data_IF_406733015590
#
_entry.id   IF_406733015590
#
_cell.length_a   1.000
_cell.length_b   1.000
_cell.length_c   1.000
_cell.angle_alpha   90.00
_cell.angle_beta   90.00
_cell.angle_gamma   90.00
#
_symmetry.space_group_name_H-M   'P 1'
#
loop_
_entity.id
_entity.type
_entity.pdbx_description
1 polymer ?
#
# COMPACT_ATOMS: atom_id res chain seq x y z
N UNK A 1 -3.83 -50.58 -70.80
CA UNK A 1 -5.02 -50.80 -71.20
C UNK A 1 -5.93 -49.49 -70.60
N UNK A 2 -6.26 -48.36 -71.02
CA UNK A 2 -7.65 -48.16 -71.90
C UNK A 2 -8.59 -48.64 -70.97
N UNK A 3 -9.58 -47.50 -70.78
CA UNK A 3 -10.63 -47.18 -71.19
C UNK A 3 -11.49 -45.84 -69.83
N UNK A 4 -11.65 -45.23 -70.45
CA UNK A 4 -12.57 -44.02 -70.59
C UNK A 4 -13.87 -44.31 -70.20
N UNK A 5 -14.39 -43.14 -70.22
CA UNK A 5 -15.88 -42.30 -70.02
C UNK A 5 -16.51 -42.42 -68.92
N UNK A 6 -17.50 -41.26 -68.79
CA UNK A 6 -18.15 -40.43 -69.31
C UNK A 6 -18.52 -39.27 -68.54
N UNK A 7 -18.85 -37.99 -69.46
CA UNK A 7 -19.28 -36.67 -68.15
C UNK A 7 -21.26 -36.99 -68.24
N UNK A 8 -21.40 -36.22 -67.50
CA UNK A 8 -22.75 -35.77 -67.29
C UNK A 8 -23.12 -34.64 -66.44
N UNK A 9 -23.84 -33.55 -66.60
CA UNK A 9 -24.06 -32.22 -66.42
C UNK A 9 -24.51 -31.88 -64.69
N UNK A 10 -23.60 -30.57 -64.69
CA UNK A 10 -24.20 -29.70 -63.46
C UNK A 10 -25.55 -29.12 -63.61
N UNK A 11 -26.10 -29.99 -62.27
CA UNK A 11 -27.24 -28.51 -62.13
C UNK A 11 -27.27 -27.37 -61.00
N UNK A 12 -27.22 -26.14 -61.14
CA UNK A 12 -26.91 -25.10 -60.76
C UNK A 12 -28.27 -25.18 -59.71
N UNK A 13 -28.10 -25.15 -58.88
CA UNK A 13 -29.01 -25.00 -57.50
C UNK A 13 -28.35 -23.56 -56.69
N UNK A 14 -29.89 -22.74 -57.04
CA UNK A 14 -29.93 -21.27 -56.51
C UNK A 14 -29.69 -21.57 -55.09
N UNK A 15 -28.57 -20.95 -54.44
CA UNK A 15 -28.34 -20.79 -52.84
C UNK A 15 -29.56 -19.44 -52.89
N UNK A 16 -30.14 -19.56 -51.66
CA UNK A 16 -30.83 -18.72 -50.59
C UNK A 16 -30.14 -17.95 -50.05
N UNK A 17 -30.24 -16.54 -49.41
CA UNK A 17 -29.50 -15.77 -48.92
C UNK A 17 -28.99 -15.99 -47.36
N UNK A 18 -27.86 -16.37 -46.79
CA UNK A 18 -27.58 -16.88 -45.18
C UNK A 18 -28.15 -15.29 -44.81
N UNK A 19 -29.06 -15.80 -43.21
CA UNK A 19 -29.34 -14.33 -43.15
C UNK A 19 -28.69 -14.29 -41.80
N UNK A 20 -28.23 -12.76 -41.63
CA UNK A 20 -27.60 -11.95 -41.33
C UNK A 20 -26.43 -12.37 -39.56
N UNK A 21 -25.58 -12.22 -39.67
CA UNK A 21 -24.26 -11.86 -38.45
C UNK A 21 -24.97 -11.20 -37.93
N UNK A 22 -26.00 -11.28 -36.52
CA UNK A 22 -25.73 -9.97 -35.44
C UNK A 22 -24.69 -9.80 -34.92
N UNK A 23 -23.99 -8.93 -35.21
CA UNK A 23 -23.21 -8.08 -34.96
C UNK A 23 -23.26 -7.47 -33.08
N UNK A 24 -23.11 -8.85 -32.47
CA UNK A 24 -23.29 -8.67 -30.76
C UNK A 24 -22.49 -7.52 -30.47
N UNK A 25 -22.98 -6.33 -30.11
CA UNK A 25 -22.17 -4.93 -29.69
C UNK A 25 -21.78 -5.28 -28.14
N UNK A 26 -20.58 -5.94 -28.03
CA UNK A 26 -19.83 -5.88 -26.81
C UNK A 26 -19.72 -4.72 -26.09
N UNK A 27 -20.97 -4.76 -25.48
CA UNK A 27 -20.74 -3.27 -24.16
C UNK A 27 -19.39 -3.63 -23.36
N UNK A 28 -18.48 -3.27 -23.74
CA UNK A 28 -17.53 -2.94 -23.07
C UNK A 28 -18.09 -1.73 -21.93
N UNK A 29 -18.54 -2.43 -20.70
CA UNK A 29 -18.51 -1.49 -19.62
C UNK A 29 -17.13 -1.03 -19.26
N UNK A 30 -17.27 0.12 -19.55
CA UNK A 30 -15.80 1.04 -19.27
C UNK A 30 -16.30 1.43 -17.41
N UNK A 31 -15.46 0.43 -16.82
CA UNK A 31 -15.32 0.00 -15.36
C UNK A 31 -14.67 1.42 -15.07
N UNK A 32 -15.26 2.57 -14.78
CA UNK A 32 -14.51 3.38 -14.20
C UNK A 32 -13.31 3.33 -12.96
N UNK A 33 -12.49 3.45 -13.29
CA UNK A 33 -11.44 2.81 -12.05
C UNK A 33 -11.70 3.82 -10.78
N UNK A 34 -11.40 3.38 -9.73
CA UNK A 34 -11.62 4.04 -8.51
C UNK A 34 -10.76 4.99 -8.13
N UNK A 35 -11.58 6.39 -7.88
CA UNK A 35 -10.65 7.44 -7.72
C UNK A 35 -10.29 6.69 -6.24
N UNK A 36 -8.83 7.55 -5.43
CA UNK A 36 -8.00 7.63 -4.51
C UNK A 36 -7.81 9.43 -4.22
N UNK A 37 -8.42 9.90 -3.37
CA UNK A 37 -7.63 11.43 -3.03
C UNK A 37 -6.20 11.15 -2.38
N UNK A 38 -5.63 11.48 -3.26
CA UNK A 38 -4.06 11.59 -2.59
C UNK A 38 -3.96 13.40 -2.31
N UNK A 39 -3.31 13.13 -0.98
CA UNK A 39 -2.65 14.62 -0.34
C UNK A 39 -1.18 14.30 0.12
N UNK A 40 0.04 15.10 -0.47
CA UNK A 40 1.06 15.27 0.16
C UNK A 40 1.00 16.27 1.28
N UNK A 41 1.24 16.10 2.83
CA UNK A 41 0.80 16.61 3.74
C UNK A 41 2.25 17.90 4.28
N UNK A 42 3.51 17.09 3.28
CA UNK A 42 4.72 17.49 3.70
C UNK A 42 5.41 16.82 5.42
N UNK A 43 5.95 17.94 5.62
CA UNK A 43 6.39 17.50 7.48
C UNK A 43 5.58 17.75 8.25
N UNK A 44 4.46 17.11 8.85
CA UNK A 44 3.46 17.67 9.74
C UNK A 44 3.71 16.84 11.13
N UNK A 45 3.29 17.14 12.34
CA UNK A 45 3.03 16.75 13.30
C UNK A 45 2.21 15.38 13.56
N UNK A 46 3.06 14.32 14.28
CA UNK A 46 2.17 13.21 14.55
C UNK A 46 0.52 13.43 14.97
N UNK A 47 0.62 13.92 16.08
CA UNK A 47 -1.29 14.12 16.37
C UNK A 47 -1.59 14.79 15.35
N UNK A 48 -1.54 15.37 14.55
CA UNK A 48 -2.13 16.38 13.50
C UNK A 48 -2.60 15.31 12.61
N UNK A 49 -1.46 14.65 11.90
CA UNK A 49 -1.60 13.44 10.90
C UNK A 49 -2.73 12.17 11.45
N UNK A 50 -2.27 12.27 13.19
CA UNK A 50 -3.27 11.19 13.69
C UNK A 50 -4.60 11.48 13.49
N UNK A 51 -5.09 12.68 13.85
CA UNK A 51 -6.07 13.28 14.21
C UNK A 51 -7.05 13.10 12.56
N UNK A 52 -6.23 13.81 11.83
CA UNK A 52 -6.47 13.62 10.42
C UNK A 52 -7.19 12.57 9.82
N UNK A 53 -6.41 11.43 10.10
CA UNK A 53 -6.65 10.14 9.36
C UNK A 53 -8.01 9.15 10.10
N UNK A 54 -7.72 9.96 11.49
CA UNK A 54 -9.43 9.62 12.51
C UNK A 54 -10.28 10.22 11.85
N UNK A 55 -10.18 10.98 11.54
CA UNK A 55 -11.81 11.92 10.91
C UNK A 55 -11.73 11.18 9.96
N UNK A 56 -11.03 10.77 8.78
CA UNK A 56 -11.65 10.54 7.57
C UNK A 56 -11.67 8.95 7.75
N UNK A 57 -10.91 7.97 8.24
CA UNK A 57 -11.45 6.60 8.80
C UNK A 57 -12.78 6.39 9.57
N UNK A 58 -13.03 7.25 10.17
CA UNK A 58 -14.45 7.61 11.06
C UNK A 58 -15.82 8.39 10.39
N UNK A 59 -15.32 8.87 9.71
CA UNK A 59 -16.24 9.90 8.28
C UNK A 59 -16.60 8.55 7.06
N UNK A 60 -15.71 7.36 6.79
CA UNK A 60 -15.39 6.38 5.67
C UNK A 60 -16.80 5.22 6.99
N UNK A 61 -16.79 5.01 7.84
CA UNK A 61 -17.22 3.37 8.41
C UNK A 61 -18.62 4.69 9.03
N UNK A 62 -19.26 5.53 8.90
CA UNK A 62 -20.19 6.22 9.27
C UNK A 62 -21.40 6.24 8.11
N UNK A 63 -20.58 6.51 6.78
CA UNK A 63 -20.65 6.63 5.69
C UNK A 63 -21.59 4.94 5.07
N UNK A 64 -20.91 3.93 5.54
CA UNK A 64 -20.77 2.54 5.55
C UNK A 64 -22.32 2.38 6.49
N UNK A 65 -22.17 2.50 7.26
CA UNK A 65 -23.20 2.64 8.59
C UNK A 65 -24.81 3.33 7.73
N UNK A 66 -24.20 4.04 7.44
CA UNK A 66 -25.42 5.11 6.77
C UNK A 66 -26.08 4.56 5.39
N UNK A 67 -25.51 4.08 4.93
CA UNK A 67 -25.86 3.17 3.66
C UNK A 67 -26.39 1.89 3.59
N UNK A 68 -26.27 0.94 5.11
CA UNK A 68 -26.48 -0.58 5.13
C UNK A 68 -27.85 -0.62 4.62
N UNK A 69 -28.67 0.02 5.49
CA UNK A 69 -30.27 -0.30 5.13
C UNK A 69 -31.04 0.49 3.34
N UNK A 70 -29.86 1.47 3.05
CA UNK A 70 -30.34 1.85 1.81
C UNK A 70 -30.39 1.40 0.55
N UNK A 71 -31.51 1.03 -0.26
CA UNK A 71 -31.40 0.90 -1.68
C UNK A 71 -29.64 1.41 -2.39
N UNK A 72 -29.37 0.55 -3.40
CA UNK A 72 -28.09 1.07 -4.33
C UNK A 72 -28.08 2.15 -4.56
N UNK A 73 -29.14 2.26 -5.40
CA UNK A 73 -29.46 3.89 -6.00
C UNK A 73 -29.49 4.94 -4.89
N UNK A 74 -29.87 4.44 -3.85
CA UNK A 74 -29.19 5.65 -2.82
C UNK A 74 -28.25 5.37 -1.78
N UNK A 75 -27.21 5.05 -2.06
CA UNK A 75 -26.31 4.48 -1.66
C UNK A 75 -25.02 5.89 -1.84
N UNK A 76 -24.74 6.64 -1.01
CA UNK A 76 -23.35 7.75 -1.22
C UNK A 76 -22.20 6.94 -1.23
N UNK A 77 -21.22 6.99 -2.18
CA UNK A 77 -19.79 6.25 -2.32
C UNK A 77 -18.68 6.34 -0.92
N UNK A 78 -18.16 5.61 -0.80
CA UNK A 78 -17.47 6.06 0.22
C UNK A 78 -16.25 6.63 -0.84
N UNK A 79 -15.19 7.05 -0.12
CA UNK A 79 -14.29 7.83 -0.52
C UNK A 79 -12.95 7.08 0.01
N UNK A 80 -12.05 6.82 -1.05
CA UNK A 80 -10.53 6.64 -0.21
C UNK A 80 -9.50 7.69 -0.49
N UNK A 81 -8.65 7.54 0.15
CA UNK A 81 -7.32 8.69 0.92
C UNK A 81 -6.14 8.04 0.49
N UNK A 82 -5.22 8.16 -0.34
CA UNK A 82 -3.63 8.17 0.38
C UNK A 82 -2.97 9.30 1.19
N UNK A 83 -2.10 9.41 2.01
CA UNK A 83 -1.66 10.26 2.76
C UNK A 83 -0.49 9.72 2.57
N UNK A 84 0.06 11.16 2.05
CA UNK A 84 1.91 10.63 2.70
C UNK A 84 2.53 11.76 3.23
N UNK A 85 3.36 11.98 3.80
CA UNK A 85 3.89 12.70 5.10
C UNK A 85 5.70 12.04 5.38
N UNK A 86 6.34 13.35 5.79
CA UNK A 86 7.22 13.13 7.19
C UNK A 86 7.08 13.48 8.38
N UNK A 87 7.17 12.97 9.13
CA UNK A 87 6.94 13.71 10.61
C UNK A 87 8.57 13.90 11.37
N UNK A 88 8.47 14.81 12.30
CA UNK A 88 9.31 15.24 13.31
C UNK A 88 9.65 13.62 14.20
N UNK A 89 10.80 13.78 14.74
CA UNK A 89 11.03 12.44 15.64
C UNK A 89 10.36 12.03 16.21
N UNK A 90 9.86 11.19 15.99
CA UNK A 90 8.34 9.96 16.61
C UNK A 90 8.61 8.67 17.61
N UNK A 91 8.61 8.16 18.62
CA UNK A 91 8.71 6.66 18.75
C UNK A 91 7.02 6.35 18.76
N UNK A 92 6.49 5.58 18.17
CA UNK A 92 4.65 5.26 17.94
C UNK A 92 4.44 3.99 18.80
N UNK A 93 4.12 3.30 20.02
CA UNK A 93 4.05 2.13 20.18
C UNK A 93 2.35 1.69 19.81
N UNK A 94 2.56 0.21 18.84
CA UNK A 94 1.75 -0.11 18.12
C UNK A 94 0.61 -1.51 19.75
N UNK A 95 -0.51 -1.80 19.28
CA UNK A 95 -1.07 -2.52 20.49
C UNK A 95 -0.19 -3.59 20.91
N UNK A 96 0.54 -4.82 20.02
CA UNK A 96 1.40 -5.54 20.79
C UNK A 96 2.70 -4.87 21.01
N UNK A 97 2.86 -3.66 21.19
CA UNK A 97 4.32 -3.62 21.80
C UNK A 97 3.95 -3.30 23.15
N UNK A 98 5.51 -3.36 24.11
CA UNK A 98 5.66 -3.29 25.19
C UNK A 98 6.17 -2.44 25.63
N UNK A 99 5.92 -0.72 26.78
CA UNK A 99 6.61 -0.01 27.33
C UNK A 99 7.83 0.01 27.25
N UNK A 100 8.57 -0.78 27.39
CA UNK A 100 10.18 -1.49 27.87
C UNK A 100 10.88 -1.70 26.54
N UNK A 101 10.53 -1.50 25.08
CA UNK A 101 11.03 -1.41 24.23
C UNK A 101 11.55 -0.46 23.74
N UNK A 102 10.96 0.83 24.60
CA UNK A 102 11.72 2.35 24.55
C UNK A 102 12.67 1.79 25.85
N UNK A 103 13.70 2.51 24.70
CA UNK A 103 15.22 2.23 25.41
C UNK A 103 15.20 4.01 26.47
N UNK A 104 14.91 4.48 26.64
CA UNK A 104 14.84 5.84 26.78
C UNK A 104 13.86 6.58 27.86
N UNK A 105 14.12 6.90 28.80
CA UNK A 105 12.92 7.57 29.58
C UNK A 105 12.81 9.20 29.12
N UNK A 106 12.07 9.57 29.73
CA UNK A 106 11.45 10.83 29.09
C UNK A 106 12.47 11.90 29.60
N UNK A 107 13.74 12.30 29.62
CA UNK A 107 14.55 12.80 29.82
C UNK A 107 15.37 12.67 28.70
N UNK A 108 16.11 11.65 28.32
CA UNK A 108 16.99 10.89 27.54
C UNK A 108 15.24 11.19 25.88
N UNK A 109 14.30 11.39 25.96
CA UNK A 109 13.20 11.73 24.86
C UNK A 109 13.45 13.28 24.76
N UNK A 110 13.45 14.25 25.72
CA UNK A 110 13.24 15.27 25.79
C UNK A 110 14.84 15.83 25.16
N UNK A 111 15.59 15.30 25.55
CA UNK A 111 17.06 15.63 24.88
C UNK A 111 17.78 15.92 24.00
N UNK A 112 16.70 14.48 23.25
CA UNK A 112 16.72 13.80 21.81
C UNK A 112 15.86 14.57 21.03
N UNK A 113 14.64 15.56 21.77
CA UNK A 113 14.31 16.13 21.03
C UNK A 113 12.36 15.31 20.48
N UNK A 114 12.66 13.94 20.56
CA UNK A 114 11.53 13.26 20.50
C UNK A 114 10.29 12.90 20.97
N UNK A 115 9.09 12.87 20.19
CA UNK A 115 7.94 12.73 21.11
C UNK A 115 7.61 10.72 20.91
N UNK A 116 6.63 10.62 21.91
CA UNK A 116 6.54 9.21 22.20
C UNK A 116 4.73 9.19 22.21
N UNK A 117 4.24 8.46 21.52
CA UNK A 117 2.70 8.20 21.12
C UNK A 117 2.43 6.30 21.21
N UNK A 118 1.85 5.87 22.39
CA UNK A 118 0.93 4.70 22.38
C UNK A 118 -0.40 4.83 21.80
N UNK A 119 -0.15 4.02 20.41
CA UNK A 119 -1.26 3.97 19.24
C UNK A 119 -1.86 3.05 19.34
N UNK A 120 -3.06 3.25 18.35
CA UNK A 120 -3.63 1.64 18.00
C UNK A 120 -3.22 0.79 16.98
N UNK A 121 -2.53 1.24 15.85
CA UNK A 121 -1.98 0.30 15.09
C UNK A 121 -1.83 -1.55 15.89
N UNK A 122 -1.52 -1.87 14.62
CA UNK A 122 -0.49 -3.19 14.62
C UNK A 122 0.61 -3.18 14.65
N UNK A 123 1.30 -4.43 15.26
CA UNK A 123 2.50 -4.51 15.90
C UNK A 123 2.90 -3.44 16.51
N UNK A 124 4.64 -3.06 16.62
CA UNK A 124 4.98 -2.82 18.15
C UNK A 124 5.68 -1.46 18.11
N UNK A 125 6.74 -1.76 18.74
CA UNK A 125 7.04 -0.16 18.88
C UNK A 125 8.08 0.40 17.57
N UNK A 126 8.20 1.52 16.69
CA UNK A 126 8.61 1.80 15.59
C UNK A 126 8.98 3.70 15.79
N UNK A 127 10.05 4.22 14.71
CA UNK A 127 10.12 5.04 15.00
C UNK A 127 10.09 5.89 13.51
N UNK A 128 9.53 7.20 13.57
CA UNK A 128 9.33 7.79 12.17
C UNK A 128 10.04 9.14 12.73
N UNK A 129 10.55 9.92 11.64
CA UNK A 129 11.89 11.05 11.26
C UNK A 129 11.59 11.68 9.79
N UNK A 130 12.21 12.62 9.71
CA UNK A 130 12.67 13.34 8.30
C UNK A 130 13.31 12.04 7.58
N UNK A 131 13.08 12.68 6.35
CA UNK A 131 13.86 11.44 5.48
C UNK A 131 13.23 9.88 5.54
N UNK A 132 12.20 9.92 6.12
CA UNK A 132 11.36 8.66 6.03
C UNK A 132 9.96 8.77 5.49
N UNK A 133 9.43 8.73 4.72
CA UNK A 133 7.97 8.54 3.50
C UNK A 133 6.79 7.84 4.25
N UNK A 134 6.33 8.15 4.91
CA UNK A 134 5.13 7.80 5.55
C UNK A 134 4.11 7.95 5.14
N UNK A 135 3.36 7.11 4.83
CA UNK A 135 1.96 6.58 3.56
C UNK A 135 0.77 6.04 4.53
N UNK A 136 -0.21 6.73 4.47
CA UNK A 136 -2.05 6.32 5.04
C UNK A 136 -2.53 6.20 4.19
N UNK A 137 -2.69 4.53 3.59
CA UNK A 137 -4.00 4.56 3.12
C UNK A 137 -5.20 3.84 3.74
N UNK A 138 -6.07 4.90 3.48
CA UNK A 138 -7.42 4.85 4.21
C UNK A 138 -8.27 4.73 3.04
N UNK A 139 -8.74 3.19 3.08
CA UNK A 139 -9.45 2.81 2.21
C UNK A 139 -10.00 1.99 2.31
N UNK A 140 -11.20 2.00 2.23
CA UNK A 140 -12.66 0.74 2.03
C UNK A 140 -12.48 -0.37 1.26
N UNK A 141 -12.21 -1.44 1.78
CA UNK A 141 -11.56 -2.76 1.33
C UNK A 141 -13.08 -3.53 0.85
N UNK A 142 -13.87 -3.26 1.51
CA UNK A 142 -15.45 -3.84 0.88
C UNK A 142 -15.49 -3.33 -1.07
N UNK A 143 -14.89 -1.97 -1.56
CA UNK A 143 -14.48 -1.49 -2.81
C UNK A 143 -13.59 -2.50 -4.02
N UNK A 144 -12.89 -3.17 -3.44
CA UNK A 144 -11.46 -3.45 -3.44
C UNK A 144 -11.22 -4.96 -3.61
N UNK A 145 -10.97 -5.58 -2.17
CA UNK A 145 -10.93 -6.57 -2.00
C UNK A 145 -10.91 -7.04 -0.32
N UNK A 146 -11.70 -7.92 0.66
CA UNK A 146 -11.93 -8.15 2.02
C UNK A 146 -10.84 -8.96 2.64
N UNK A 147 -10.02 -8.81 2.57
CA UNK A 147 -8.59 -9.42 2.91
C UNK A 147 -7.12 -8.42 3.00
N UNK A 148 -7.74 -8.67 4.71
CA UNK A 148 -6.24 -7.79 4.94
C UNK A 148 -4.93 -8.28 4.88
N UNK A 149 -4.58 -9.68 4.90
CA UNK A 149 -3.31 -9.86 3.97
C UNK A 149 -3.16 -9.46 3.05
N UNK A 150 -4.18 -9.69 2.02
CA UNK A 150 -3.97 -9.12 0.75
C UNK A 150 -3.44 -7.81 0.81
N UNK A 151 -4.05 -7.45 1.04
CA UNK A 151 -3.81 -5.63 1.72
C UNK A 151 -2.03 -4.90 1.72
N UNK A 152 -1.96 -5.80 2.65
CA UNK A 152 -0.66 -5.31 3.39
C UNK A 152 0.67 -6.34 2.57
N UNK A 153 0.35 -7.45 1.95
CA UNK A 153 0.86 -7.76 0.41
C UNK A 153 0.81 -6.71 -0.72
N UNK A 154 -0.13 -6.34 -1.23
CA UNK A 154 -0.26 -5.33 -2.10
C UNK A 154 0.55 -4.15 -1.47
N UNK A 155 0.79 -3.64 -0.52
CA UNK A 155 1.36 -2.64 -0.19
C UNK A 155 2.71 -2.67 -0.06
N UNK A 156 3.08 -3.85 0.50
CA UNK A 156 4.43 -4.28 0.03
C UNK A 156 4.88 -4.02 -1.13
N UNK A 157 4.23 -4.78 -1.73
CA UNK A 157 4.58 -5.04 -3.41
C UNK A 157 4.99 -3.76 -4.16
N UNK A 158 4.19 -2.55 -3.71
CA UNK A 158 4.53 -1.29 -3.91
C UNK A 158 5.97 -0.51 -3.63
N UNK A 159 6.46 -1.09 -2.31
CA UNK A 159 7.42 -0.67 -2.08
C UNK A 159 8.73 -1.64 -2.43
N UNK A 160 8.47 -2.46 -3.36
CA UNK A 160 8.78 -3.55 -3.70
C UNK A 160 9.51 -2.96 -5.22
N UNK A 161 8.71 -2.74 -5.73
CA UNK A 161 8.71 -2.55 -7.02
C UNK A 161 8.74 -1.04 -7.44
N UNK A 162 8.80 0.13 -6.41
CA UNK A 162 9.71 1.30 -5.66
C UNK A 162 10.90 0.99 -5.97
N UNK A 163 11.40 0.10 -5.24
CA UNK A 163 12.69 -0.70 -4.83
C UNK A 163 13.60 -0.90 -6.38
N UNK A 164 12.90 -1.60 -6.54
CA UNK A 164 13.28 -2.41 -7.92
C UNK A 164 14.05 -0.89 -9.12
N UNK A 165 13.02 -0.05 -9.05
CA UNK A 165 13.49 1.15 -10.10
C UNK A 165 14.77 1.50 -9.69
N UNK A 166 15.36 1.98 -8.65
CA UNK A 166 16.73 2.08 -7.56
C UNK A 166 17.59 0.92 -8.10
N UNK A 167 17.19 -0.21 -8.20
CA UNK A 167 18.17 -1.33 -8.79
C UNK A 167 18.15 -2.04 -7.48
N UNK A 168 17.75 -1.97 -6.41
CA UNK A 168 17.43 -2.15 -5.39
C UNK A 168 16.85 -3.64 -5.02
N UNK A 169 16.87 -4.95 -4.83
CA UNK A 169 16.31 -5.84 -4.89
C UNK A 169 15.94 -6.07 -3.79
N UNK A 170 14.08 -6.49 -3.06
CA UNK A 170 14.10 -6.11 -2.32
C UNK A 170 13.11 -7.41 -1.47
N UNK A 171 12.58 -8.11 -0.67
CA UNK A 171 11.68 -8.83 -0.51
C UNK A 171 10.74 -9.09 0.54
N UNK A 172 9.77 -10.21 1.23
CA UNK A 172 9.63 -10.69 2.04
C UNK A 172 9.84 -11.61 2.97
N UNK A 173 10.37 -11.51 3.95
CA UNK A 173 10.37 -12.93 4.86
C UNK A 173 8.89 -13.50 5.80
N UNK A 174 8.83 -14.78 5.55
CA UNK A 174 7.73 -15.56 5.66
C UNK A 174 7.21 -15.41 7.16
N UNK A 175 6.11 -15.18 7.49
CA UNK A 175 5.85 -14.90 8.94
C UNK A 175 6.10 -13.53 9.34
N UNK A 176 6.95 -12.78 8.70
CA UNK A 176 7.08 -11.29 8.88
C UNK A 176 6.37 -10.17 8.27
N UNK A 177 5.63 -9.19 9.06
CA UNK A 177 5.15 -7.83 7.96
C UNK A 177 6.51 -7.14 7.95
N UNK A 178 6.68 -6.50 6.77
CA UNK A 178 7.76 -5.59 5.92
C UNK A 178 8.19 -6.20 4.73
N UNK A 179 9.25 -5.09 4.38
CA UNK A 179 9.54 -5.31 2.89
C UNK A 179 11.36 -5.13 3.83
N UNK A 180 11.96 -6.29 3.10
CA UNK A 180 13.34 -6.68 3.72
C UNK A 180 14.36 -6.57 2.59
N UNK A 181 15.76 -6.00 2.58
CA UNK A 181 16.86 -6.63 1.76
C UNK A 181 17.33 -7.60 2.41
N UNK A 182 17.87 -8.76 1.69
CA UNK A 182 18.43 -10.18 2.12
C UNK A 182 17.75 -10.68 2.94
N UNK A 183 16.52 -10.85 2.21
CA UNK A 183 15.18 -12.05 3.02
C UNK A 183 15.76 -13.10 3.56
N UNK A 184 16.15 -13.84 2.19
CA UNK A 184 16.64 -15.29 2.50
C UNK A 184 17.81 -15.32 3.22
N UNK A 185 18.76 -14.22 3.98
CA UNK A 185 19.67 -14.46 4.84
C UNK A 185 19.58 -14.27 6.36
N UNK A 186 19.34 -14.67 7.35
CA UNK A 186 18.35 -14.26 8.79
C UNK A 186 20.18 -13.38 9.35
N UNK A 187 21.17 -13.36 8.94
CA UNK A 187 22.09 -12.53 9.44
C UNK A 187 22.13 -11.28 8.97
N UNK A 188 22.28 -10.93 7.61
CA UNK A 188 22.00 -10.18 6.66
C UNK A 188 20.64 -9.12 6.39
N UNK A 189 19.45 -10.21 6.77
CA UNK A 189 18.22 -9.47 6.57
C UNK A 189 17.90 -8.14 7.20
N UNK A 190 18.03 -6.69 6.66
CA UNK A 190 17.64 -5.77 7.50
C UNK A 190 16.23 -5.08 6.18
N UNK A 191 15.73 -4.74 7.58
CA UNK A 191 13.94 -3.68 7.19
C UNK A 191 14.13 -2.32 6.51
N UNK A 192 13.81 -1.97 5.38
CA UNK A 192 13.60 -0.90 4.56
C UNK A 192 12.18 -0.36 5.11
N UNK A 193 11.11 -1.06 4.89
CA UNK A 193 9.91 -0.34 5.57
C UNK A 193 9.78 -1.49 6.21
N UNK A 194 8.52 -0.81 7.11
CA UNK A 194 7.59 -1.30 8.09
C UNK A 194 6.27 -0.94 8.01
N UNK A 195 5.05 -1.42 8.32
CA UNK A 195 3.98 -1.65 8.27
C UNK A 195 3.36 -2.64 9.34
N UNK A 196 2.20 -1.26 9.58
CA UNK A 196 1.23 -1.33 11.10
C UNK A 196 0.09 -0.49 10.75
N UNK A 197 -1.02 -1.32 10.35
CA UNK A 197 -2.52 -1.02 10.29
C UNK A 197 -3.03 -1.43 11.31
N UNK A 198 -4.37 -0.35 11.67
CA UNK A 198 -5.79 -0.98 12.03
C UNK A 198 -6.64 -0.78 10.73
N UNK A 199 -7.69 -1.76 11.12
CA UNK A 199 -8.67 -1.96 9.95
C UNK A 199 -9.85 -2.15 11.20
N UNK A 200 -11.52 -1.28 10.47
CA UNK A 200 -12.59 -1.50 10.91
C UNK A 200 -13.74 -1.87 10.04
N UNK A 201 -14.53 -2.69 10.48
CA UNK A 201 -15.58 -2.49 9.32
C UNK A 201 -14.79 -2.89 7.43
N UNK A 202 -13.71 -3.46 7.32
CA UNK A 202 -13.07 -3.26 6.25
C UNK A 202 -12.42 -1.96 5.72
N UNK A 203 -12.45 -0.83 6.61
CA UNK A 203 -12.14 0.68 6.55
C UNK A 203 -10.77 0.33 7.52
N UNK A 204 -9.57 1.14 6.76
CA UNK A 204 -8.43 1.27 6.81
C UNK A 204 -7.58 2.19 7.30
N UNK A 205 -6.90 2.14 8.61
CA UNK A 205 -6.01 3.72 8.48
C UNK A 205 -4.72 3.04 9.08
N UNK A 206 -3.66 4.29 9.59
CA UNK A 206 -2.36 4.03 9.70
C UNK A 206 -1.43 3.37 8.29
N UNK A 207 -0.68 2.89 8.37
CA UNK A 207 0.03 2.19 7.21
C UNK A 207 1.24 1.95 6.84
N UNK A 208 2.30 2.39 6.38
CA UNK A 208 3.88 2.19 6.19
C UNK A 208 4.49 3.27 6.94
N UNK A 209 5.60 3.09 6.95
CA UNK A 209 6.86 3.39 6.83
C UNK A 209 7.93 3.56 5.85
N UNK A 210 8.67 3.88 5.27
CA UNK A 210 9.65 3.72 4.33
C UNK A 210 10.79 4.28 4.48
N UNK A 211 11.95 4.22 4.76
CA UNK A 211 13.25 4.43 5.06
C UNK A 211 13.80 5.20 3.97
N UNK A 212 14.31 6.19 3.22
CA UNK A 212 14.37 6.78 2.19
C UNK A 212 16.14 7.39 2.85
N UNK A 213 15.80 8.67 3.35
CA UNK A 213 17.01 9.59 4.02
C UNK A 213 16.79 9.20 5.50
N UNK A 214 16.40 8.42 5.86
CA UNK A 214 15.87 8.40 7.19
C UNK A 214 17.59 8.32 8.11
N UNK A 215 17.48 9.21 9.42
CA UNK A 215 18.39 8.67 10.40
C UNK A 215 18.16 7.53 11.03
N UNK A 216 19.04 6.44 10.77
CA UNK A 216 18.52 4.95 11.32
C UNK A 216 19.66 5.06 13.04
N UNK A 217 20.32 6.05 13.80
CA UNK A 217 20.54 5.94 14.86
C UNK A 217 19.48 5.98 15.58
N UNK A 218 18.43 6.84 15.41
CA UNK A 218 17.21 6.87 16.54
C UNK A 218 16.43 5.29 16.85
N UNK A 219 16.90 4.19 15.40
CA UNK A 219 16.49 2.79 15.85
C UNK A 219 16.99 2.44 17.44
N UNK A 220 18.24 2.98 17.46
CA UNK A 220 19.28 2.31 18.68
C UNK A 220 18.10 2.36 19.60
N UNK A 221 17.69 3.37 20.63
CA UNK A 221 16.61 3.70 21.19
C UNK A 221 15.67 2.47 21.51
N UNK A 222 15.60 1.93 20.39
CA UNK A 222 13.96 0.86 20.48
C UNK A 222 14.45 -0.36 20.58
N UNK A 223 13.56 -1.71 20.97
CA UNK A 223 13.54 -2.89 20.40
C UNK A 223 12.36 -2.95 20.05
N UNK A 224 12.42 -3.51 18.61
CA UNK A 224 11.20 -3.68 18.03
C UNK A 224 10.64 -5.06 18.18
N UNK A 225 9.62 -5.61 18.01
CA UNK A 225 9.27 -7.08 18.38
C UNK A 225 9.46 -7.86 17.59
N UNK A 226 10.35 -8.93 18.24
CA UNK A 226 10.85 -10.27 17.98
C UNK A 226 12.12 -10.29 16.71
N UNK A 227 12.71 -9.08 16.60
CA UNK A 227 13.70 -8.74 15.30
C UNK A 227 14.98 -8.36 16.24
N UNK A 228 15.28 -8.24 17.51
CA UNK A 228 16.25 -7.79 17.90
C UNK A 228 17.70 -8.53 17.32
N UNK A 229 17.71 -9.40 16.56
CA UNK A 229 18.77 -10.07 15.80
C UNK A 229 18.95 -9.28 14.13
N UNK A 230 17.94 -8.44 13.80
CA UNK A 230 17.78 -8.08 12.40
C UNK A 230 17.75 -6.72 12.06
N UNK A 231 18.83 -5.92 11.39
CA UNK A 231 18.85 -5.11 11.41
C UNK A 231 17.89 -3.97 10.69
N UNK A 232 18.34 -2.82 10.60
CA UNK A 232 17.34 -1.61 9.47
C UNK A 232 18.10 -0.80 8.87
N UNK A 233 17.60 -0.44 7.51
CA UNK A 233 17.80 0.06 6.60
C UNK A 233 17.73 1.33 5.51
N UNK A 234 17.99 1.99 5.21
CA UNK A 234 17.52 3.03 4.01
C UNK A 234 17.79 2.62 2.95
N UNK A 235 17.16 3.82 2.01
CA UNK A 235 17.63 3.08 0.28
C UNK A 235 18.74 4.21 0.32
N UNK A 236 18.72 5.73 0.82
CA UNK A 236 20.27 5.99 1.07
C UNK A 236 21.43 5.55 1.36
N UNK A 237 21.31 4.91 2.25
CA UNK A 237 22.25 4.06 2.81
C UNK A 237 22.57 2.91 2.12
N UNK A 238 21.70 2.24 1.13
CA UNK A 238 22.19 0.68 0.49
C UNK A 238 22.63 1.76 -1.00
N UNK A 239 22.47 2.68 -1.13
CA UNK A 239 22.82 3.56 -1.94
C UNK A 239 24.28 4.49 -2.10
N UNK A 240 24.38 4.40 -1.05
CA UNK A 240 25.48 4.87 -0.27
C UNK A 240 25.60 6.75 -0.78
N UNK A 241 24.83 7.24 -1.18
CA UNK A 241 24.38 8.73 -1.37
C UNK A 241 22.54 9.05 -0.65
N UNK A 242 22.80 10.31 -0.34
CA UNK A 242 21.08 10.74 -0.69
C UNK A 242 20.21 10.77 -1.97
N UNK A 243 19.04 10.38 -1.64
CA UNK A 243 18.39 10.26 -2.64
C UNK A 243 17.08 11.38 -2.28
N UNK A 244 16.62 12.12 -3.84
CA UNK A 244 15.68 12.83 -4.08
C UNK A 244 14.45 12.30 -3.46
N UNK A 245 13.63 12.55 -2.20
CA UNK A 245 12.58 11.54 -2.02
C UNK A 245 11.21 12.08 -2.79
N UNK A 246 11.36 13.36 -3.41
CA UNK A 246 10.14 13.23 -3.78
C UNK A 246 9.83 12.88 -5.17
N UNK A 247 10.98 12.12 -5.92
CA UNK A 247 10.69 11.24 -7.16
C UNK A 247 10.72 9.70 -5.97
N UNK A 248 11.16 9.71 -4.87
CA UNK A 248 10.42 8.15 -4.43
C UNK A 248 9.06 8.21 -4.30
N UNK A 249 8.52 9.18 -3.76
CA UNK A 249 7.28 9.43 -3.58
C UNK A 249 6.33 9.22 -4.70
N UNK A 250 6.93 10.03 -5.92
CA UNK A 250 6.36 9.74 -7.09
C UNK A 250 6.22 8.73 -7.74
N UNK A 251 7.38 7.71 -7.53
CA UNK A 251 7.24 5.78 -8.12
C UNK A 251 6.45 5.51 -7.41
N UNK A 252 6.32 5.32 -5.43
CA UNK A 252 5.74 5.03 -5.09
C UNK A 252 4.45 4.99 -5.44
N UNK A 253 3.85 6.38 -5.46
CA UNK A 253 2.41 6.39 -5.98
C UNK A 253 1.79 6.10 -7.10
N UNK A 254 3.02 5.92 -8.17
CA UNK A 254 2.46 4.73 -9.44
C UNK A 254 2.06 3.28 -9.09
N UNK A 255 2.60 2.51 -8.52
CA UNK A 255 3.21 1.51 -7.64
C UNK A 255 2.19 0.80 -7.01
N UNK A 256 1.50 2.23 -6.34
CA UNK A 256 0.00 1.88 -5.29
C UNK A 256 -1.33 1.65 -6.76
N UNK A 257 -1.03 3.21 -7.60
CA UNK A 257 -2.10 3.05 -8.48
C UNK A 257 -2.10 1.94 -9.04
N UNK A 258 -1.19 1.21 -9.41
CA UNK A 258 -1.13 0.34 -10.41
C UNK A 258 -1.65 -1.10 -9.57
N UNK A 259 -1.29 -1.22 -9.02
CA UNK A 259 -1.54 -2.82 -7.90
C UNK A 259 -3.09 -2.40 -7.71
N UNK A 260 -3.23 -1.26 -6.79
CA UNK A 260 -4.75 -1.41 -6.57
C UNK A 260 -5.85 -0.86 -7.53
N UNK A 261 -5.29 -1.23 -8.87
CA UNK A 261 -6.09 -0.46 -10.00
C UNK A 261 -7.02 0.54 -10.02
N UNK A 262 -6.34 1.83 -9.53
CA UNK A 262 -7.18 3.06 -8.91
C UNK A 262 -6.39 4.49 -9.78
N UNK A 263 -7.23 4.98 -9.72
CA UNK A 263 -6.59 6.47 -10.24
C UNK A 263 -6.33 7.07 -9.15
N UNK A 264 -5.23 7.97 -8.85
CA UNK A 264 -5.00 9.16 -7.84
C UNK A 264 -5.39 10.35 -8.39
N UNK A 265 -6.30 10.85 -7.63
CA UNK A 265 -6.83 12.18 -7.72
C UNK A 265 -6.47 13.64 -6.88
N UNK A 266 -6.26 14.92 -7.18
CA UNK A 266 -5.88 15.49 -6.28
C UNK A 266 -7.03 15.74 -4.87
#
# INVERSE_FOLDING_TARGET
>A
MVSASRNAPHRVESGEPNPGIELTTLHSSLTTMRTVHFRDLGRIDYAEAWDLQSRIFQATIDRKLANRDKPEAERIPTEDHLLFCEHPHVYTLGKSGKPSHLLLNEDGLRAKGVQFFPIDRGGDITYHGPGQIVGYPIFDLDEHFTDIHRYLRTLEEAVIGTLEAYGIKAGRIEGLTGVWLDASDPVKARKICAFGIRASRWVTMHGFAFNVNTDLGYFDNIVPCGIADKGVTSLAKELGREVDIEKVKDRLKLEIADLFDVELGA
#
